data_IF_810293705789
#
_entry.id   IF_810293705789
#
_cell.length_a   1.000
_cell.length_b   1.000
_cell.length_c   1.000
_cell.angle_alpha   90.00
_cell.angle_beta   90.00
_cell.angle_gamma   90.00
#
_symmetry.space_group_name_H-M   'P 1'
#
loop_
_entity.id
_entity.type
_entity.pdbx_description
1 polymer ?
#
# COMPACT_ATOMS: atom_id res chain seq x y z
N UNK A 1 -1.28 1.40 11.79
CA UNK A 1 -2.31 1.02 10.70
C UNK A 1 -1.93 -0.34 10.60
N UNK A 2 -3.00 -1.43 11.26
CA UNK A 2 -3.00 -2.69 10.89
C UNK A 2 -3.85 -3.39 9.54
N UNK A 3 -3.28 -3.92 8.88
CA UNK A 3 -4.51 -4.32 7.46
C UNK A 3 -4.68 -5.83 7.65
N UNK A 4 -5.19 -6.69 7.13
CA UNK A 4 -5.12 -8.23 6.56
C UNK A 4 -5.69 -7.64 4.67
N UNK A 5 -4.80 -8.26 4.01
CA UNK A 5 -5.31 -7.97 2.75
C UNK A 5 -5.72 -9.25 1.96
N UNK A 6 -6.66 -9.47 1.05
CA UNK A 6 -7.38 -10.93 0.89
C UNK A 6 -6.65 -10.39 -0.43
N UNK A 7 -6.72 -9.20 -1.14
CA UNK A 7 -6.06 -8.94 -2.89
C UNK A 7 -5.38 -7.96 -2.96
N UNK A 8 -4.18 -8.32 -3.25
CA UNK A 8 -2.93 -7.46 -3.54
C UNK A 8 -2.90 -6.68 -5.05
N UNK A 9 -2.96 -6.10 -5.54
CA UNK A 9 -2.59 -5.39 -6.96
C UNK A 9 -1.83 -4.50 -7.37
N UNK A 10 -1.01 -4.64 -8.15
CA UNK A 10 0.18 -3.64 -8.82
C UNK A 10 -0.39 -3.02 -10.51
N UNK A 11 0.21 -1.98 -10.68
CA UNK A 11 -0.12 -0.81 -11.62
C UNK A 11 1.18 -0.41 -12.01
N UNK A 12 0.80 -0.01 -13.11
CA UNK A 12 2.39 0.86 -13.90
C UNK A 12 2.21 1.76 -15.15
N UNK A 13 2.62 3.09 -15.05
CA UNK A 13 2.25 3.36 -16.65
C UNK A 13 3.44 3.90 -17.16
N UNK A 14 4.27 3.35 -18.04
CA UNK A 14 5.32 3.39 -18.53
C UNK A 14 6.62 3.28 -17.50
N UNK A 15 7.54 4.09 -17.59
CA UNK A 15 8.16 3.92 -16.05
C UNK A 15 7.84 5.16 -15.08
N UNK A 16 6.91 6.40 -15.13
CA UNK A 16 6.43 7.59 -14.60
C UNK A 16 5.62 7.18 -13.32
N UNK A 17 5.01 5.94 -13.72
CA UNK A 17 3.61 6.17 -12.12
C UNK A 17 3.95 4.34 -11.99
N UNK A 18 3.92 4.36 -10.64
CA UNK A 18 4.05 2.85 -9.54
C UNK A 18 2.90 3.17 -8.99
N UNK A 19 2.14 1.78 -9.04
CA UNK A 19 1.57 1.77 -7.82
C UNK A 19 1.14 0.56 -6.94
N UNK A 20 0.49 0.30 -5.80
CA UNK A 20 0.53 -1.22 -5.14
C UNK A 20 -0.68 -0.77 -4.66
N UNK A 21 -1.95 -1.74 -4.13
CA UNK A 21 -2.78 -1.72 -3.55
C UNK A 21 -2.74 -3.26 -2.98
N UNK A 22 -3.69 -2.71 -1.93
CA UNK A 22 -3.86 -3.70 -0.62
C UNK A 22 -5.68 -3.80 -0.36
N UNK A 23 -6.16 -4.54 -0.83
CA UNK A 23 -7.46 -4.32 -0.46
C UNK A 23 -7.80 -5.61 0.79
N UNK A 24 -8.64 -5.47 1.99
CA UNK A 24 -8.87 -6.44 2.72
C UNK A 24 -10.41 -6.86 2.37
N UNK A 25 -11.18 -7.78 3.15
CA UNK A 25 -11.95 -8.62 2.62
C UNK A 25 -13.25 -7.60 3.55
N UNK A 26 -14.42 -6.94 2.10
CA UNK A 26 -15.48 -6.66 2.59
C UNK A 26 -16.49 -7.63 3.77
N UNK A 27 -16.57 -7.14 4.54
CA UNK A 27 -17.80 -8.05 5.80
C UNK A 27 -18.93 -9.10 5.49
N UNK A 28 -18.96 -10.08 5.55
CA UNK A 28 -19.81 -10.43 4.27
C UNK A 28 -21.32 -10.54 3.99
N UNK A 29 -20.93 -10.87 2.92
CA UNK A 29 -21.90 -10.80 1.60
C UNK A 29 -23.79 -11.04 2.33
N UNK A 30 -23.67 -11.00 3.27
CA UNK A 30 -25.42 -11.03 3.97
C UNK A 30 -25.44 -9.55 4.68
N UNK A 31 -24.43 -8.86 4.74
CA UNK A 31 -24.52 -7.62 4.95
C UNK A 31 -24.82 -6.39 4.46
N UNK A 32 -25.66 -6.54 3.38
CA UNK A 32 -25.10 -5.57 2.65
C UNK A 32 -25.74 -4.47 2.94
N UNK A 33 -24.76 -3.91 3.48
CA UNK A 33 -24.90 -2.35 4.52
C UNK A 33 -24.42 -1.25 3.16
N UNK A 34 -25.09 -0.61 2.52
CA UNK A 34 -25.06 0.47 0.76
C UNK A 34 -24.64 1.83 1.89
N UNK A 35 -24.72 1.88 3.33
CA UNK A 35 -24.11 2.89 3.85
C UNK A 35 -23.42 2.94 4.90
N UNK A 36 -22.35 1.55 5.29
CA UNK A 36 -21.57 1.15 5.72
C UNK A 36 -19.90 1.46 5.09
N UNK A 37 -19.23 1.76 6.08
CA UNK A 37 -17.55 2.00 5.60
C UNK A 37 -17.39 0.76 4.59
N UNK A 38 -16.50 1.64 3.85
CA UNK A 38 -15.88 0.56 2.65
C UNK A 38 -15.14 -0.51 3.55
N UNK A 39 -14.70 -1.38 2.91
CA UNK A 39 -13.57 -1.98 3.26
C UNK A 39 -12.37 -2.20 4.19
N UNK A 40 -11.74 -2.40 4.31
CA UNK A 40 -10.13 -1.88 4.79
C UNK A 40 -9.34 -1.98 3.08
N UNK A 41 -8.83 -0.82 2.99
CA UNK A 41 -7.75 -0.88 1.74
C UNK A 41 -6.80 0.14 2.03
N UNK A 42 -5.55 -0.17 1.47
CA UNK A 42 -4.47 0.90 1.62
C UNK A 42 -4.26 1.17 0.03
N UNK A 43 -3.78 2.33 -0.62
CA UNK A 43 -3.08 2.31 -1.59
C UNK A 43 -1.48 3.48 -1.74
N UNK A 44 -0.65 2.78 -2.08
CA UNK A 44 0.44 3.45 -2.37
C UNK A 44 0.84 3.89 -3.47
N UNK A 45 0.82 5.04 -4.05
CA UNK A 45 1.66 5.72 -5.40
C UNK A 45 3.06 6.37 -5.47
N UNK A 46 3.67 6.44 -6.41
CA UNK A 46 4.84 6.99 -6.37
C UNK A 46 4.64 7.07 -8.00
N UNK A 47 5.05 8.64 -8.54
CA UNK A 47 5.14 9.22 -9.48
C UNK A 47 6.30 9.79 -9.41
N UNK A 48 6.69 9.44 -10.85
CA UNK A 48 8.58 10.11 -11.11
C UNK A 48 8.27 10.95 -12.29
N UNK A 49 7.13 11.61 -12.72
CA UNK A 49 6.81 13.07 -13.76
C UNK A 49 7.59 14.06 -12.97
N UNK A 50 7.34 14.25 -11.95
CA UNK A 50 7.60 15.23 -11.46
C UNK A 50 9.22 14.87 -10.29
N UNK A 51 9.47 15.53 -10.28
CA UNK A 51 10.75 15.75 -8.98
C UNK A 51 10.23 16.08 -7.33
N UNK A 52 9.40 15.18 -6.73
CA UNK A 52 8.67 15.19 -6.00
C UNK A 52 9.26 14.53 -4.26
N UNK A 53 10.75 14.52 -4.75
CA UNK A 53 11.85 14.04 -3.36
C UNK A 53 11.97 12.79 -2.62
N UNK A 54 11.08 11.95 -3.69
CA UNK A 54 10.85 10.79 -3.01
C UNK A 54 9.34 10.72 -2.09
N UNK A 55 8.60 11.81 -2.26
CA UNK A 55 7.31 11.04 -1.67
C UNK A 55 6.64 10.47 -2.05
N UNK A 56 5.78 9.93 -1.27
CA UNK A 56 4.98 8.98 -2.07
C UNK A 56 2.88 9.32 -1.63
N UNK A 57 2.26 9.05 -2.79
CA UNK A 57 0.64 9.01 -2.46
C UNK A 57 -0.04 8.32 -1.62
N UNK A 58 -0.31 8.15 -0.66
CA UNK A 58 -0.78 7.27 0.35
C UNK A 58 -2.55 7.38 0.60
N UNK A 59 -3.23 6.38 0.38
CA UNK A 59 -4.78 6.52 0.76
C UNK A 59 -5.00 5.37 1.53
N UNK A 60 -6.22 5.63 2.27
CA UNK A 60 -6.68 4.45 2.83
C UNK A 60 -7.99 4.33 3.25
N UNK A 61 -9.03 3.60 3.19
CA UNK A 61 -9.87 3.80 4.31
C UNK A 61 -10.26 4.63 5.41
N UNK A 62 -9.22 5.02 5.91
CA UNK A 62 -9.47 6.31 7.09
C UNK A 62 -8.50 7.48 6.27
N UNK A 63 -9.12 7.84 5.38
CA UNK A 63 -8.96 9.28 4.99
C UNK A 63 -8.22 10.06 6.13
N UNK A 64 -9.36 10.61 6.97
CA UNK A 64 -8.82 11.38 7.95
C UNK A 64 -7.38 11.44 8.53
N UNK A 65 -6.84 10.04 8.68
CA UNK A 65 -6.12 9.82 9.73
C UNK A 65 -4.52 10.01 9.13
N UNK A 66 -5.03 8.80 7.46
CA UNK A 66 -4.33 8.09 6.73
C UNK A 66 -4.29 8.16 5.10
N UNK A 67 -4.40 9.38 4.92
CA UNK A 67 -3.78 10.19 3.73
C UNK A 67 -3.19 11.07 3.36
N UNK A 68 -2.35 10.87 2.21
CA UNK A 68 -1.56 12.05 2.01
C UNK A 68 -0.37 11.83 1.20
N UNK A 69 0.32 13.01 1.03
CA UNK A 69 2.17 12.52 0.72
C UNK A 69 3.14 12.99 1.90
N UNK A 70 3.92 11.67 2.16
CA UNK A 70 4.79 11.13 2.60
C UNK A 70 6.03 10.41 2.32
N UNK A 71 7.07 10.95 2.70
CA UNK A 71 8.23 9.88 2.36
C UNK A 71 8.48 8.54 3.38
N UNK A 72 8.95 7.42 2.43
CA UNK A 72 8.29 6.53 3.28
C UNK A 72 9.56 5.89 3.74
N UNK A 73 9.97 4.77 4.37
CA UNK A 73 10.77 3.85 4.93
C UNK A 73 10.24 2.97 4.83
N UNK A 74 10.94 1.60 4.80
CA UNK A 74 10.29 0.03 4.29
C UNK A 74 11.75 -0.68 5.65
N UNK A 75 10.39 -1.14 6.47
CA UNK A 75 10.62 -2.27 7.61
C UNK A 75 11.05 -3.28 7.49
N UNK A 76 9.64 -3.79 6.30
CA UNK A 76 10.07 -5.27 6.44
C UNK A 76 9.46 -5.38 5.07
N UNK A 77 9.60 -6.51 4.16
CA UNK A 77 8.57 -7.26 3.49
C UNK A 77 8.93 -8.53 2.83
N UNK A 78 7.90 -9.49 3.67
CA UNK A 78 8.09 -10.26 2.51
C UNK A 78 7.03 -10.92 2.21
N UNK A 79 6.77 -12.61 1.88
CA UNK A 79 5.49 -12.81 1.22
C UNK A 79 4.17 -13.19 1.83
N UNK A 80 4.37 -12.51 3.00
CA UNK A 80 3.34 -12.48 4.10
C UNK A 80 2.87 -11.13 4.50
N UNK A 81 4.04 -10.37 4.41
CA UNK A 81 3.68 -9.21 5.30
C UNK A 81 4.70 -7.91 4.89
N UNK A 82 4.03 -6.70 5.02
CA UNK A 82 4.69 -5.85 4.45
C UNK A 82 4.67 -4.71 5.99
N UNK A 83 5.68 -4.49 6.20
CA UNK A 83 5.68 -3.00 7.51
C UNK A 83 6.43 -1.98 6.76
N UNK A 84 6.05 -0.53 6.87
CA UNK A 84 7.04 0.82 6.49
C UNK A 84 6.40 1.69 7.49
N UNK A 85 6.86 2.73 7.30
CA UNK A 85 6.54 3.73 8.27
C UNK A 85 6.78 4.93 7.19
N UNK A 86 5.22 6.07 7.58
CA UNK A 86 5.45 7.45 6.86
C UNK A 86 6.28 8.64 7.58
N UNK A 87 7.03 9.32 7.47
CA UNK A 87 7.64 10.24 7.50
C UNK A 87 7.11 11.62 8.82
N UNK A 88 5.87 10.97 9.80
CA UNK A 88 5.40 12.14 10.25
C UNK A 88 5.34 11.68 12.21
N UNK A 89 4.99 12.43 12.75
CA UNK A 89 5.35 12.05 14.16
C UNK A 89 4.39 11.19 15.13
N UNK A 90 3.33 10.95 14.25
CA UNK A 90 1.89 10.35 15.24
C UNK A 90 1.69 9.41 13.64
N UNK A 91 0.69 8.09 13.87
CA UNK A 91 0.03 7.43 13.17
C UNK A 91 0.75 7.01 12.07
N UNK A 92 2.52 6.47 12.10
CA UNK A 92 3.35 6.82 11.25
C UNK A 92 3.52 4.81 11.02
N UNK A 93 3.30 4.29 11.75
CA UNK A 93 3.65 2.64 11.59
C UNK A 93 2.34 1.78 10.77
N UNK A 94 2.55 1.64 9.70
CA UNK A 94 2.05 0.36 8.82
C UNK A 94 2.14 -0.49 8.38
N UNK A 95 1.10 -1.45 9.00
CA UNK A 95 1.56 -3.19 8.77
C UNK A 95 0.19 -3.91 7.94
N UNK A 96 0.84 -4.85 6.37
CA UNK A 96 0.19 -5.05 5.83
C UNK A 96 0.26 -6.63 5.94
N UNK A 97 -0.70 -7.70 6.29
CA UNK A 97 -0.47 -8.45 6.07
C UNK A 97 -1.49 -9.42 4.30
N UNK A 98 -0.98 -10.46 4.08
CA UNK A 98 -1.45 -10.96 2.97
C UNK A 98 -0.73 -12.52 2.73
N UNK A 99 -1.03 -13.37 1.74
CA UNK A 99 -0.60 -14.49 1.27
C UNK A 99 -0.41 -14.41 -0.28
N UNK A 100 1.07 -14.32 -0.67
CA UNK A 100 1.11 -14.83 -2.07
C UNK A 100 2.48 -15.62 -2.31
N UNK A 101 1.92 -16.31 -3.80
CA UNK A 101 2.82 -17.39 -3.83
C UNK A 101 4.24 -16.81 -4.27
N UNK A 102 5.08 -16.92 -4.58
CA UNK A 102 6.75 -16.95 -5.02
C UNK A 102 6.17 -16.45 -6.32
N UNK A 103 5.48 -16.80 -7.25
CA UNK A 103 5.40 -16.28 -8.31
C UNK A 103 4.62 -14.24 -8.28
N UNK A 104 3.68 -14.48 -7.48
CA UNK A 104 3.17 -13.32 -7.36
C UNK A 104 4.06 -12.02 -6.51
N UNK A 105 4.65 -12.61 -5.66
CA UNK A 105 5.36 -11.79 -4.83
C UNK A 105 6.36 -11.09 -5.52
N UNK A 106 7.19 -12.18 -6.64
CA UNK A 106 8.56 -11.15 -7.76
C UNK A 106 7.67 -10.31 -8.33
N UNK A 107 6.35 -10.51 -8.28
CA UNK A 107 5.87 -9.05 -9.20
C UNK A 107 5.47 -7.91 -8.51
N UNK A 108 5.08 -8.10 -7.61
CA UNK A 108 4.53 -7.62 -6.28
C UNK A 108 6.01 -6.62 -5.99
N UNK A 109 7.27 -7.48 -5.35
CA UNK A 109 8.43 -6.90 -5.21
C UNK A 109 9.16 -6.00 -5.99
N UNK A 110 8.61 -6.37 -7.20
CA UNK A 110 9.50 -5.21 -8.75
C UNK A 110 9.28 -3.86 -8.18
N UNK A 111 7.74 -3.60 -7.99
CA UNK A 111 6.40 -2.88 -7.62
C UNK A 111 7.17 -1.87 -6.17
N UNK A 112 7.31 -2.56 -5.18
CA UNK A 112 7.58 -2.20 -4.26
C UNK A 112 9.13 -1.62 -3.69
N UNK A 113 10.02 -2.20 -4.31
CA UNK A 113 10.89 -1.87 -4.46
C UNK A 113 11.35 -0.45 -5.07
N UNK A 114 10.36 -0.26 -6.48
CA UNK A 114 10.69 0.90 -6.88
C UNK A 114 9.83 1.90 -6.24
N UNK A 115 8.95 1.97 -6.03
CA UNK A 115 7.94 2.68 -4.95
C UNK A 115 8.86 3.13 -3.76
N UNK A 116 9.40 2.25 -2.76
CA UNK A 116 10.01 2.28 -1.62
C UNK A 116 11.36 2.89 -2.49
N UNK A 117 12.16 2.79 -3.36
CA UNK A 117 13.42 3.35 -3.65
C UNK A 117 14.61 2.09 -3.33
N UNK A 118 14.58 1.09 -2.78
CA UNK A 118 15.21 -0.11 -2.25
C UNK A 118 15.96 -0.26 -3.63
N UNK A 119 16.85 -0.66 -3.20
CA UNK A 119 17.83 -0.55 -4.02
C UNK A 119 18.57 -2.50 -4.29
N UNK A 120 17.84 -3.08 -4.92
CA UNK A 120 18.68 -4.38 -4.14
C UNK A 120 19.03 -5.38 -5.07
#
# INVERSE_FOLDING_TARGET
>A
MRLHANHVSIGESGDEYFQVSFDGEAPSDDDFDLSGPDHPYLVIQRQFEDDDGGVCYIETHDHDTYAGHFRLRLVEFTPTRLAFEIARTDHKYFEVTYDLDAKRFGEVQRIVHIIFGVRG
#
